data_IF_474571418759
#
_entry.id   IF_474571418759
#
_cell.length_a   1.000
_cell.length_b   1.000
_cell.length_c   1.000
_cell.angle_alpha   90.00
_cell.angle_beta   90.00
_cell.angle_gamma   90.00
#
_symmetry.space_group_name_H-M   'P 1'
#
loop_
_entity.id
_entity.type
_entity.pdbx_description
1 polymer ?
#
# COMPACT_ATOMS: atom_id res chain seq x y z
N UNK A 1 21.70 12.20 -2.93
CA UNK A 1 22.41 11.30 -2.30
C UNK A 1 21.69 10.12 -1.90
N UNK A 2 21.91 9.15 -2.06
CA UNK A 2 21.18 7.60 -1.87
C UNK A 2 21.53 7.09 -0.61
N UNK A 3 20.85 6.47 0.36
CA UNK A 3 20.70 5.64 1.71
C UNK A 3 20.41 4.58 1.90
N UNK A 4 21.13 3.42 2.41
CA UNK A 4 20.89 2.16 2.03
C UNK A 4 20.08 1.41 3.39
N UNK A 5 18.71 1.31 3.35
CA UNK A 5 18.66 0.52 4.78
C UNK A 5 18.03 -0.98 4.38
N UNK A 6 17.99 -2.00 4.74
CA UNK A 6 17.26 -3.36 4.85
C UNK A 6 17.67 -3.67 3.72
N UNK A 7 18.92 -3.85 3.06
CA UNK A 7 19.03 -4.27 1.66
C UNK A 7 18.71 -3.40 0.54
N UNK A 8 18.05 -2.59 1.13
CA UNK A 8 17.00 -1.27 -0.44
C UNK A 8 17.91 -0.25 -0.06
N UNK A 9 17.93 0.29 -1.43
CA UNK A 9 18.41 1.63 -1.79
C UNK A 9 17.29 2.54 -1.86
N UNK A 10 17.55 4.08 -1.25
CA UNK A 10 16.39 5.30 -1.37
C UNK A 10 17.37 6.68 -2.03
N UNK A 11 16.74 6.59 -2.99
CA UNK A 11 16.59 8.17 -3.62
C UNK A 11 16.54 8.89 -2.65
N UNK A 12 17.57 10.20 -2.15
CA UNK A 12 15.92 11.15 -1.80
C UNK A 12 16.21 11.31 -0.25
N UNK A 13 16.09 9.74 0.29
CA UNK A 13 16.09 9.97 1.73
C UNK A 13 16.78 10.89 3.05
N UNK A 14 18.05 11.27 2.02
CA UNK A 14 18.76 12.39 2.83
C UNK A 14 18.20 13.58 3.22
N UNK A 15 18.02 13.53 4.74
CA UNK A 15 17.22 14.73 5.19
C UNK A 15 15.51 14.78 5.08
N UNK A 16 15.11 13.89 4.81
CA UNK A 16 13.55 13.31 4.55
C UNK A 16 12.98 13.12 5.85
N UNK A 17 11.95 13.88 6.33
CA UNK A 17 11.27 13.87 7.39
C UNK A 17 10.19 13.48 7.62
N UNK A 18 9.44 13.69 6.39
CA UNK A 18 7.87 13.37 6.56
C UNK A 18 7.32 12.11 5.84
N UNK A 19 8.32 10.95 6.38
CA UNK A 19 7.85 9.89 6.08
C UNK A 19 6.62 9.28 6.33
N UNK A 20 6.21 9.76 7.64
CA UNK A 20 4.30 9.79 7.94
C UNK A 20 3.24 9.89 6.80
N UNK A 21 3.59 11.19 6.53
CA UNK A 21 2.67 11.49 5.32
C UNK A 21 2.51 10.47 3.96
N UNK A 22 3.82 10.30 3.00
CA UNK A 22 3.86 9.29 2.16
C UNK A 22 5.13 8.38 2.05
N UNK A 23 6.48 8.62 2.74
CA UNK A 23 7.40 8.03 2.75
C UNK A 23 8.46 7.98 1.48
N UNK A 24 9.33 7.51 1.56
CA UNK A 24 10.40 7.56 -0.01
C UNK A 24 10.12 6.38 -0.46
N UNK A 25 10.35 5.65 -1.37
CA UNK A 25 10.13 4.15 -1.75
C UNK A 25 11.27 3.70 -1.92
N UNK A 26 11.96 2.59 -1.98
CA UNK A 26 13.16 2.10 -2.55
C UNK A 26 13.01 2.40 -4.16
N UNK A 27 14.03 2.07 -4.41
CA UNK A 27 14.51 2.49 -5.86
C UNK A 27 13.82 1.20 -6.56
N UNK A 28 13.78 0.17 -6.02
CA UNK A 28 13.30 -1.03 -7.20
C UNK A 28 11.83 -0.94 -7.21
N UNK A 29 11.02 -0.37 -6.42
CA UNK A 29 9.54 0.11 -6.44
C UNK A 29 9.46 1.05 -7.32
N UNK A 30 9.67 1.96 -7.47
CA UNK A 30 9.71 3.08 -8.08
C UNK A 30 10.15 2.71 -9.33
N UNK A 31 11.11 1.85 -9.67
CA UNK A 31 11.47 1.58 -11.18
C UNK A 31 10.45 0.70 -11.66
N UNK A 32 9.78 -0.49 -10.81
CA UNK A 32 8.33 -1.23 -10.94
C UNK A 32 7.53 -0.65 -11.76
N UNK A 33 7.26 0.68 -10.85
CA UNK A 33 5.81 1.68 -11.12
C UNK A 33 6.22 2.32 -12.41
N UNK A 34 7.25 2.58 -12.60
CA UNK A 34 7.61 3.63 -13.74
C UNK A 34 7.46 2.31 -15.22
N UNK A 35 8.04 0.92 -14.41
CA UNK A 35 7.90 0.01 -15.55
C UNK A 35 6.55 -0.26 -15.95
N UNK A 36 5.62 -0.32 -15.53
CA UNK A 36 4.32 -0.34 -15.32
C UNK A 36 3.55 0.65 -16.18
N UNK A 37 4.01 1.81 -16.15
CA UNK A 37 3.33 3.16 -16.88
C UNK A 37 3.69 2.90 -18.07
N UNK A 38 5.18 2.48 -18.34
CA UNK A 38 5.51 2.41 -19.55
C UNK A 38 4.80 1.25 -20.10
N UNK A 39 4.31 0.49 -19.64
CA UNK A 39 3.97 -1.13 -20.35
C UNK A 39 2.61 -0.57 -20.46
N UNK A 40 1.68 0.45 -19.92
CA UNK A 40 0.56 1.08 -20.34
C UNK A 40 0.47 1.75 -21.19
N UNK A 41 1.11 2.50 -21.71
CA UNK A 41 1.77 3.98 -22.27
C UNK A 41 2.34 2.81 -23.48
N UNK A 42 2.46 2.07 -23.84
CA UNK A 42 2.55 1.20 -24.95
C UNK A 42 1.97 -0.14 -25.70
N UNK A 43 0.66 0.12 -24.36
CA UNK A 43 -0.49 -0.93 -24.78
C UNK A 43 -0.01 -2.21 -24.35
N UNK A 44 1.02 -2.54 -24.08
CA UNK A 44 1.91 -4.31 -23.59
C UNK A 44 1.64 -4.28 -22.09
N UNK A 45 0.61 -4.01 -22.02
CA UNK A 45 0.20 -3.97 -19.98
C UNK A 45 -0.55 -5.22 -19.85
N UNK A 46 -0.04 -6.31 -19.54
CA UNK A 46 -1.01 -7.68 -19.07
C UNK A 46 -1.67 -7.57 -17.74
N UNK A 47 -2.95 -7.51 -17.53
CA UNK A 47 -3.89 -6.53 -16.43
C UNK A 47 -4.21 -7.77 -15.72
N UNK A 48 -4.11 -9.32 -16.18
CA UNK A 48 -3.92 -10.49 -15.27
C UNK A 48 -2.62 -10.42 -14.90
N UNK A 49 -1.35 -9.83 -14.86
CA UNK A 49 -0.42 -10.34 -13.83
C UNK A 49 -1.16 -9.72 -12.42
N UNK A 50 -1.90 -8.63 -12.26
CA UNK A 50 -2.07 -7.95 -10.82
C UNK A 50 -2.93 -9.25 -9.78
N UNK A 51 -3.65 -9.99 -10.83
CA UNK A 51 -4.06 -11.09 -10.06
C UNK A 51 -2.92 -11.96 -9.10
N UNK A 52 -1.97 -12.32 -9.35
CA UNK A 52 -0.69 -12.82 -8.58
C UNK A 52 -0.01 -11.59 -7.71
N UNK A 53 0.00 -10.67 -8.60
CA UNK A 53 0.70 -9.49 -7.32
C UNK A 53 -0.15 -9.13 -6.22
N UNK A 54 -1.49 -8.86 -6.43
CA UNK A 54 -2.54 -9.21 -5.34
C UNK A 54 -2.31 -10.59 -4.33
N UNK A 55 -2.15 -11.59 -5.14
CA UNK A 55 -1.90 -12.36 -3.87
C UNK A 55 -0.98 -12.50 -2.94
N UNK A 56 0.23 -12.57 -3.94
CA UNK A 56 1.30 -12.28 -3.02
C UNK A 56 1.44 -10.86 -2.24
N UNK A 57 1.06 -10.36 -2.87
CA UNK A 57 0.90 -8.66 -1.91
C UNK A 57 0.31 -9.18 -0.33
N UNK A 58 -0.65 -9.64 -0.38
CA UNK A 58 -1.55 -10.73 0.77
C UNK A 58 -0.97 -11.46 1.35
N UNK A 59 -0.50 -12.78 0.79
CA UNK A 59 0.41 -13.03 1.37
C UNK A 59 1.63 -12.56 2.45
N UNK A 60 2.30 -11.45 1.90
CA UNK A 60 3.52 -11.23 2.46
C UNK A 60 2.77 -10.28 3.68
N UNK A 61 1.96 -9.57 3.53
CA UNK A 61 1.36 -8.78 4.16
C UNK A 61 1.15 -9.22 5.97
N UNK A 62 0.19 -10.21 5.31
CA UNK A 62 -0.40 -11.70 6.45
C UNK A 62 0.74 -12.15 7.30
N UNK A 63 2.08 -12.64 6.63
CA UNK A 63 3.32 -12.73 6.66
C UNK A 63 3.58 -12.50 7.78
N UNK A 64 3.82 -10.90 8.02
CA UNK A 64 4.46 -9.32 8.52
C UNK A 64 3.93 -9.71 9.51
N UNK A 65 2.35 -9.44 9.66
CA UNK A 65 1.48 -8.81 10.50
C UNK A 65 1.02 -10.47 11.40
N UNK A 66 1.56 -11.61 11.22
CA UNK A 66 1.07 -12.81 11.87
C UNK A 66 -0.76 -12.81 11.80
N UNK A 67 -1.38 -12.69 10.59
CA UNK A 67 -2.89 -12.43 10.43
C UNK A 67 -2.81 -13.23 9.13
N UNK A 68 -4.02 -14.01 8.70
CA UNK A 68 -4.44 -14.98 7.94
C UNK A 68 -4.57 -13.96 6.72
N UNK A 69 -4.15 -14.45 5.16
CA UNK A 69 -4.37 -13.41 4.08
C UNK A 69 -5.40 -13.22 3.71
N UNK A 70 -6.63 -14.04 4.22
CA UNK A 70 -7.92 -14.22 3.94
C UNK A 70 -8.75 -13.29 4.74
N UNK A 71 -7.38 -12.59 5.92
CA UNK A 71 -8.46 -11.61 6.43
C UNK A 71 -7.76 -10.19 6.08
N UNK A 72 -6.62 -9.96 5.00
CA UNK A 72 -5.73 -8.76 4.06
C UNK A 72 -7.41 -8.01 2.87
N UNK A 73 -7.49 -7.23 3.11
CA UNK A 73 -7.87 -6.53 1.75
C UNK A 73 -6.74 -5.34 1.36
N UNK A 74 -7.05 -5.12 0.02
CA UNK A 74 -6.24 -3.67 -0.51
C UNK A 74 -7.00 -2.92 -0.79
N UNK A 75 -6.62 -1.86 -1.25
CA UNK A 75 -7.22 -0.72 -0.87
C UNK A 75 -6.63 0.47 -1.08
N UNK A 76 -7.08 1.85 -2.14
CA UNK A 76 -6.33 2.90 -2.12
C UNK A 76 -5.85 3.78 -1.32
N UNK A 77 -6.53 3.96 0.01
CA UNK A 77 -6.14 4.45 0.96
C UNK A 77 -7.01 3.89 2.16
N UNK A 78 -6.37 3.97 3.69
CA UNK A 78 -6.75 3.91 5.03
C UNK A 78 -8.15 4.69 4.85
N UNK A 79 -8.46 5.95 4.52
CA UNK A 79 -10.05 6.43 4.64
C UNK A 79 -10.45 5.60 4.06
N UNK A 80 -10.55 5.52 2.97
CA UNK A 80 -11.53 5.08 1.84
C UNK A 80 -11.79 3.59 2.53
N UNK A 81 -10.67 2.40 3.13
CA UNK A 81 -10.99 1.51 3.56
C UNK A 81 -12.13 1.24 4.67
N UNK A 82 -11.74 2.05 5.54
CA UNK A 82 -12.23 2.60 6.95
C UNK A 82 -13.90 2.67 6.48
N UNK A 83 -13.80 3.95 5.30
CA UNK A 83 -15.29 4.55 4.97
C UNK A 83 -16.61 3.12 4.73
N UNK A 84 -15.79 2.37 4.30
CA UNK A 84 -16.70 0.91 3.82
C UNK A 84 -17.26 0.04 5.01
N UNK A 85 -16.43 0.43 6.12
CA UNK A 85 -16.99 -0.26 7.14
C UNK A 85 -17.88 0.38 7.71
N UNK A 86 -17.89 2.27 7.85
CA UNK A 86 -18.26 2.94 8.66
C UNK A 86 -19.80 2.53 7.51
N UNK A 87 -19.66 2.62 6.52
CA UNK A 87 -21.01 2.40 5.25
C UNK A 87 -21.88 1.27 5.85
N UNK A 88 -21.07 0.20 6.30
CA UNK A 88 -21.66 -1.42 6.52
C UNK A 88 -22.26 -0.92 7.93
N UNK A 89 -22.19 -0.32 9.40
CA UNK A 89 -22.97 -0.33 10.49
C UNK A 89 -24.28 -0.15 10.13
N UNK A 90 -25.05 -0.94 10.79
CA UNK A 90 -26.79 -0.65 10.85
C UNK A 90 -27.55 0.69 11.52
N UNK A 91 -28.69 0.88 10.90
CA UNK A 91 -28.88 1.98 11.43
C UNK A 91 -29.50 1.94 13.11
N UNK A 92 -29.32 2.92 14.06
CA UNK A 92 -29.85 2.65 15.17
C UNK A 92 -28.28 2.42 15.74
N UNK A 93 -27.10 1.72 15.49
CA UNK A 93 -26.31 1.74 15.86
C UNK A 93 -25.19 3.21 16.46
N UNK A 94 -24.44 2.69 17.57
CA UNK A 94 -23.18 3.53 18.32
C UNK A 94 -22.32 3.64 18.16
N UNK A 95 -21.88 4.64 17.31
CA UNK A 95 -20.21 4.47 17.23
C UNK A 95 -19.58 5.13 18.29
N UNK A 96 -18.48 4.75 18.64
CA UNK A 96 -17.33 5.40 19.88
C UNK A 96 -16.48 5.69 18.79
N UNK A 97 -15.59 6.93 19.10
CA UNK A 97 -14.43 7.43 18.85
C UNK A 97 -13.32 8.04 20.11
N UNK A 98 -11.96 7.74 19.62
CA UNK A 98 -11.10 8.58 20.45
C UNK A 98 -11.49 10.10 19.88
N UNK A 99 -11.41 11.38 20.91
CA UNK A 99 -11.65 12.63 20.90
C UNK A 99 -10.24 13.16 20.36
N UNK A 100 -10.16 14.03 19.37
CA UNK A 100 -8.58 14.79 18.82
C UNK A 100 -7.94 14.24 18.31
N UNK A 101 -8.41 13.35 17.00
CA UNK A 101 -7.97 13.06 15.50
C UNK A 101 -8.11 14.59 14.73
#
# INVERSE_FOLDING_TARGET
>A
MTREAFGAEFDGADGFLDTATYGVPPRFVAEALRDCVRSWQHGSLEVSTFVELMTTSRAAYASLTGTDPHRVAIGSSTSSLIGLVAAAIPDGSRVATLPGE
#
